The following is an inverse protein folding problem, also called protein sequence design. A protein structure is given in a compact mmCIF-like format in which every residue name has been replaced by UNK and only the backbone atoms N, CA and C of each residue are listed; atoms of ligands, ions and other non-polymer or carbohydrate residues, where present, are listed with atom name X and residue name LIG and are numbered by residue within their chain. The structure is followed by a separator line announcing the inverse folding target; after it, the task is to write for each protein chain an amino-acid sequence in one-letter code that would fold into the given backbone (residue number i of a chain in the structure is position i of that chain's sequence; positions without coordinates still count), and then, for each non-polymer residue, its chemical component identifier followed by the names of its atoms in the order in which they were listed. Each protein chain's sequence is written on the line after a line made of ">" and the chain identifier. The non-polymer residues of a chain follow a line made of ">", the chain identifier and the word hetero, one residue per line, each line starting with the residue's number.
data_IF_022682097568
#
_entry.id   IF_022682097568
#
_cell.length_a   1.000
_cell.length_b   1.000
_cell.length_c   1.000
_cell.angle_alpha   90.00
_cell.angle_beta   90.00
_cell.angle_gamma   90.00
#
_symmetry.space_group_name_H-M   'P 1'
#
loop_
_entity.id
_entity.type
_entity.pdbx_description
1 polymer ?
#
# COMPACT_ATOMS: atom_id res chain seq x y z
N UNK A 1 -7.32 -10.56 6.61
CA UNK A 1 -8.37 -10.84 7.75
C UNK A 1 -7.47 -10.32 8.92
N UNK A 2 -7.68 -9.29 10.20
CA UNK A 2 -6.57 -9.20 10.77
C UNK A 2 -6.70 -10.32 11.87
N UNK A 3 -5.73 -10.60 12.45
CA UNK A 3 -5.27 -11.20 13.90
C UNK A 3 -5.65 -10.57 15.03
N UNK A 4 -6.64 -10.99 15.76
CA UNK A 4 -6.55 -10.39 17.14
C UNK A 4 -5.71 -11.47 18.30
N UNK A 5 -4.94 -11.39 19.13
CA UNK A 5 -4.39 -12.01 19.75
C UNK A 5 -4.77 -11.59 21.45
N UNK A 6 -5.34 -12.31 21.79
CA UNK A 6 -6.41 -11.92 23.13
C UNK A 6 -5.46 -11.95 23.99
N UNK A 7 -4.63 -13.09 23.95
CA UNK A 7 -3.73 -13.77 24.82
C UNK A 7 -2.31 -12.44 25.55
N UNK A 8 -2.00 -11.87 24.07
CA UNK A 8 -0.55 -10.53 23.95
C UNK A 8 -1.83 -9.30 24.16
N UNK A 9 -3.03 -9.21 23.97
CA UNK A 9 -3.77 -8.21 23.56
C UNK A 9 -3.44 -7.19 22.58
N UNK A 10 -2.75 -7.86 21.15
CA UNK A 10 -2.37 -7.46 19.96
C UNK A 10 -3.15 -7.70 19.03
N UNK A 11 -3.33 -6.73 17.77
CA UNK A 11 -4.17 -6.46 16.64
C UNK A 11 -2.70 -6.01 15.84
N UNK A 12 -2.97 -7.76 14.69
CA UNK A 12 -1.75 -7.36 13.91
C UNK A 12 -2.82 -7.08 12.58
N UNK A 13 -2.30 -5.82 11.82
CA UNK A 13 -2.89 -5.06 10.62
C UNK A 13 -2.50 -5.48 9.37
N UNK A 14 -2.47 -5.82 8.27
CA UNK A 14 -1.76 -6.22 7.07
C UNK A 14 -2.72 -5.10 5.97
N UNK A 15 -1.19 -3.80 5.27
CA UNK A 15 -1.55 -2.97 4.74
C UNK A 15 -0.40 -3.32 3.58
N UNK A 16 -1.17 -3.65 2.02
CA UNK A 16 -0.29 -3.87 0.94
C UNK A 16 -0.31 -2.59 -0.09
N UNK A 17 0.93 -2.38 -0.17
CA UNK A 17 1.33 -1.38 -1.16
C UNK A 17 1.38 -1.76 -2.81
N UNK A 18 0.30 -1.73 -3.63
CA UNK A 18 0.24 -2.11 -5.05
C UNK A 18 0.57 -0.96 -6.35
N UNK A 19 1.03 -1.98 -7.16
CA UNK A 19 1.01 -0.91 -8.31
C UNK A 19 1.90 -0.99 -9.29
N UNK A 20 2.17 -0.10 -10.45
CA UNK A 20 3.24 -0.93 -11.21
C UNK A 20 5.00 -1.20 -10.89
N UNK A 21 5.45 -1.17 -11.53
CA UNK A 21 7.05 -1.45 -11.68
C UNK A 21 7.39 -0.45 -10.89
N UNK A 22 8.44 0.40 -10.77
CA UNK A 22 8.86 1.68 -10.48
C UNK A 22 7.77 2.51 -9.82
N UNK A 23 6.85 2.34 -9.88
CA UNK A 23 5.73 3.69 -9.01
C UNK A 23 6.09 4.29 -8.02
N UNK A 24 7.26 3.80 -6.89
CA UNK A 24 7.45 4.17 -5.73
C UNK A 24 7.33 3.40 -4.21
N UNK A 25 7.10 2.71 -4.40
CA UNK A 25 6.28 1.50 -3.33
C UNK A 25 7.50 1.52 -2.40
N UNK A 26 8.48 1.12 -2.86
CA UNK A 26 9.89 0.54 -1.78
C UNK A 26 10.29 2.01 -1.43
N UNK A 27 9.83 3.22 -2.11
CA UNK A 27 10.29 4.68 -1.72
C UNK A 27 9.37 4.99 -0.66
N UNK A 28 8.49 4.68 -0.96
CA UNK A 28 6.96 5.29 0.32
C UNK A 28 7.51 4.33 1.65
N UNK A 29 7.61 2.88 1.79
CA UNK A 29 8.66 2.21 2.74
C UNK A 29 9.23 3.16 3.37
N UNK A 30 10.39 3.16 2.25
CA UNK A 30 11.67 3.60 3.38
C UNK A 30 11.28 5.08 3.75
N UNK A 31 10.83 6.06 3.19
CA UNK A 31 10.53 7.14 3.81
C UNK A 31 9.89 7.20 5.29
N UNK A 32 8.94 6.07 5.15
CA UNK A 32 7.91 5.80 6.26
C UNK A 32 8.73 5.15 7.51
N UNK A 33 9.63 4.61 7.15
CA UNK A 33 10.73 3.86 7.87
C UNK A 33 11.84 4.92 8.58
N UNK A 34 12.38 5.97 7.53
CA UNK A 34 13.46 7.04 8.20
C UNK A 34 12.67 7.99 8.70
N UNK A 35 11.33 8.02 9.26
CA UNK A 35 10.77 9.12 9.50
C UNK A 35 9.80 8.66 10.82
N UNK A 36 10.01 7.10 10.78
CA UNK A 36 9.07 7.00 12.36
C UNK A 36 10.28 6.64 13.38
N UNK A 37 9.71 6.75 14.44
CA UNK A 37 10.74 7.25 15.64
C UNK A 37 11.26 5.65 16.17
N UNK A 38 12.45 5.14 15.88
CA UNK A 38 12.57 3.26 16.36
C UNK A 38 11.91 3.10 17.55
N UNK A 39 11.29 3.18 18.41
CA UNK A 39 10.33 2.74 19.04
C UNK A 39 9.35 2.10 18.55
N UNK A 40 8.83 2.83 17.76
CA UNK A 40 7.25 2.28 16.95
C UNK A 40 7.28 1.58 15.77
N UNK A 41 8.71 1.48 14.96
CA UNK A 41 8.99 0.59 13.74
C UNK A 41 10.25 -0.79 13.93
N UNK A 42 9.77 -1.94 13.72
CA UNK A 42 10.56 -2.91 13.42
C UNK A 42 11.50 -2.77 12.44
N UNK A 43 12.28 -3.64 11.69
CA UNK A 43 13.65 -3.30 10.59
C UNK A 43 12.82 -3.59 9.58
N UNK A 44 12.96 -2.79 8.76
CA UNK A 44 12.58 -2.44 7.13
C UNK A 44 13.56 -3.65 6.67
N UNK A 45 12.72 -4.81 5.77
CA UNK A 45 13.23 -6.00 5.22
C UNK A 45 13.20 -5.34 3.61
N UNK A 46 13.76 -6.23 2.78
CA UNK A 46 13.80 -5.70 1.42
C UNK A 46 14.65 -6.91 0.99
N UNK A 47 13.56 -7.74 0.48
CA UNK A 47 14.14 -8.91 -0.71
C UNK A 47 14.32 -8.91 -1.98
N UNK A 48 15.33 -8.33 -2.46
CA UNK A 48 16.21 -7.48 -3.76
C UNK A 48 17.07 -8.49 -4.27
N UNK A 49 17.02 -8.46 -5.11
CA UNK A 49 18.34 -9.26 -6.55
C UNK A 49 19.06 -8.03 -6.96
N UNK A 50 20.45 -9.09 -7.39
CA UNK A 50 21.21 -7.74 -7.94
C UNK A 50 20.98 -7.29 -9.29
N UNK A 51 20.19 -7.62 -9.57
CA UNK A 51 18.93 -7.40 -11.16
C UNK A 51 17.70 -6.65 -11.25
N UNK A 52 17.42 -6.77 -10.24
CA UNK A 52 15.46 -6.30 -9.99
C UNK A 52 15.64 -5.81 -8.45
N UNK A 53 15.30 -4.40 -7.94
CA UNK A 53 15.14 -3.73 -7.07
C UNK A 53 13.89 -4.21 -6.00
N UNK A 54 13.57 -4.56 -6.08
CA UNK A 54 11.71 -5.66 -5.32
C UNK A 54 11.95 -6.67 -6.20
N UNK A 55 12.63 -8.24 -5.40
CA UNK A 55 11.71 -9.59 -6.33
C UNK A 55 11.03 -10.50 -5.48
N UNK A 56 10.65 -9.77 -4.33
CA UNK A 56 9.50 -10.69 -3.81
C UNK A 56 8.67 -9.46 -2.94
N UNK A 57 9.31 -8.57 -2.03
CA UNK A 57 8.16 -7.83 -1.08
C UNK A 57 9.57 -7.17 -0.29
N UNK A 58 8.95 -5.43 0.19
CA UNK A 58 9.21 -4.92 1.02
C UNK A 58 8.32 -5.20 1.90
N UNK A 59 9.04 -5.11 3.44
CA UNK A 59 8.11 -5.40 5.22
C UNK A 59 8.86 -4.48 5.76
N UNK A 60 7.81 -3.93 6.70
CA UNK A 60 7.37 -2.64 7.79
C UNK A 60 6.86 -3.13 8.27
N UNK A 61 6.78 -3.37 9.80
CA UNK A 61 6.44 -3.32 11.11
C UNK A 61 6.34 -2.08 11.32
N UNK A 62 5.34 -1.27 11.98
CA UNK A 62 4.56 0.05 13.17
C UNK A 62 3.81 -0.56 13.81
N UNK A 63 4.07 0.32 15.13
CA UNK A 63 3.21 0.11 16.17
C UNK A 63 2.95 1.42 15.98
N UNK A 64 1.38 1.33 16.18
CA UNK A 64 0.84 2.86 16.05
C UNK A 64 -0.09 3.11 16.98
N UNK A 65 0.42 2.60 18.41
CA UNK A 65 -0.09 2.78 19.66
C UNK A 65 -1.62 1.44 19.94
N UNK A 66 -2.32 1.83 21.12
CA UNK A 66 -3.35 1.33 21.57
C UNK A 66 -4.46 1.62 20.91
N UNK A 67 -5.59 0.47 20.93
CA UNK A 67 -7.08 0.66 20.32
C UNK A 67 -7.78 0.10 21.44
N UNK A 68 -8.44 0.60 22.40
CA UNK A 68 -9.22 0.09 23.55
C UNK A 68 -8.43 -1.27 23.97
N UNK A 69 -7.09 -0.71 24.87
CA UNK A 69 -6.07 -1.58 25.40
C UNK A 69 -5.39 -2.46 24.89
N UNK A 70 -5.59 -2.54 23.04
CA UNK A 70 -5.00 -3.38 22.38
C UNK A 70 -3.90 -2.82 21.21
N UNK A 71 -3.04 -3.32 21.82
CA UNK A 71 -1.84 -2.93 21.05
C UNK A 71 -1.93 -2.85 19.26
N UNK A 72 -1.49 -1.97 18.70
CA UNK A 72 -1.78 -2.17 17.32
C UNK A 72 -0.85 -1.98 16.39
N UNK A 73 -0.30 -2.99 15.67
CA UNK A 73 0.41 -3.55 14.85
C UNK A 73 0.15 -3.71 13.41
N UNK A 74 0.78 -2.47 12.25
CA UNK A 74 0.87 -2.35 11.10
C UNK A 74 2.00 -3.18 10.85
N UNK A 75 1.63 -4.19 9.73
CA UNK A 75 2.51 -4.86 8.97
C UNK A 75 2.35 -4.44 7.33
N UNK A 76 3.34 -3.49 7.13
CA UNK A 76 3.24 -2.64 5.60
C UNK A 76 4.15 -3.65 4.83
N UNK A 77 3.46 -4.32 3.11
CA UNK A 77 4.44 -4.78 2.50
C UNK A 77 4.30 -4.08 1.23
N UNK A 78 5.18 -4.14 0.48
CA UNK A 78 5.07 -3.67 -1.47
C UNK A 78 4.88 -4.91 -2.24
N UNK A 79 4.46 -4.93 -3.11
CA UNK A 79 4.53 -6.01 -4.16
C UNK A 79 5.34 -5.81 -5.12
N UNK A 80 6.33 -7.04 -6.28
CA UNK A 80 6.75 -6.68 -6.84
C UNK A 80 6.33 -6.46 -8.18
N UNK A 81 6.07 -4.89 -9.09
CA UNK A 81 5.89 -4.80 -9.80
C UNK A 81 5.62 -5.00 -11.26
N UNK A 82 6.55 -6.10 -11.65
CA UNK A 82 7.04 -6.27 -13.26
C UNK A 82 6.38 -7.44 -13.07
N UNK A 83 5.76 -7.54 -14.51
CA UNK A 83 4.67 -9.08 -15.14
C UNK A 83 5.24 -10.15 -14.50
N UNK A 84 6.05 -10.29 -14.70
CA UNK A 84 6.37 -12.43 -14.44
C UNK A 84 5.92 -12.37 -12.28
N UNK A 85 5.74 -11.75 -12.19
CA UNK A 85 5.36 -11.93 -10.30
C UNK A 85 4.31 -11.99 -9.46
N UNK A 86 3.31 -12.60 -10.87
CA UNK A 86 1.94 -12.38 -10.64
C UNK A 86 1.34 -13.93 -9.17
N UNK A 87 1.95 -14.84 -9.30
CA UNK A 87 1.89 -15.68 -7.81
C UNK A 87 2.80 -14.99 -6.75
N UNK A 88 3.49 -14.19 -6.88
CA UNK A 88 3.90 -13.52 -5.32
C UNK A 88 2.80 -12.14 -5.12
N UNK A 89 2.25 -11.84 -6.09
CA UNK A 89 1.35 -10.95 -5.67
C UNK A 89 0.31 -11.26 -5.06
N UNK A 90 -0.28 -12.11 -5.34
CA UNK A 90 -1.44 -13.08 -4.96
C UNK A 90 -1.56 -13.62 -3.92
N UNK A 91 0.19 -14.10 -3.73
CA UNK A 91 0.15 -14.58 -2.17
C UNK A 91 0.55 -13.34 -1.13
N UNK A 92 0.78 -12.21 -1.43
CA UNK A 92 1.42 -11.03 -0.46
C UNK A 92 0.01 -10.46 -0.08
N UNK A 93 -0.84 -10.43 -1.43
CA UNK A 93 -2.28 -10.36 -0.95
C UNK A 93 -3.10 -10.91 -0.08
N UNK A 94 -2.84 -11.81 0.03
CA UNK A 94 -3.59 -12.97 1.38
C UNK A 94 -3.42 -12.69 2.65
N UNK A 95 -4.99 -12.71 2.84
CA UNK A 95 -4.94 -12.07 4.31
C UNK A 95 -4.99 -10.49 4.54
N UNK A 96 -4.89 -9.59 3.59
CA UNK A 96 -4.61 -8.23 3.55
C UNK A 96 -6.02 -7.24 3.77
N UNK A 97 -5.77 -6.29 4.82
CA UNK A 97 -6.50 -6.18 5.68
C UNK A 97 -6.90 -4.29 5.09
N UNK A 98 -5.92 -4.15 4.31
CA UNK A 98 -6.18 -2.63 3.34
C UNK A 98 -4.95 -2.55 2.32
N UNK A 99 -5.44 -2.18 1.17
CA UNK A 99 -4.64 -1.28 0.10
C UNK A 99 -4.33 -0.20 -0.10
N UNK A 100 -2.83 -0.05 -0.65
CA UNK A 100 -2.45 1.45 -1.17
C UNK A 100 -2.12 1.15 -2.38
N UNK A 101 -2.83 1.71 -3.75
CA UNK A 101 -2.08 2.13 -4.71
C UNK A 101 -1.70 3.24 -5.35
N UNK A 102 -0.60 2.96 -5.69
CA UNK A 102 0.40 3.98 -5.83
C UNK A 102 0.70 3.98 -7.61
N UNK A 103 -0.10 4.70 -7.82
CA UNK A 103 0.26 5.17 -9.79
C UNK A 103 1.15 5.86 -9.85
N UNK A 104 2.05 5.88 -10.91
CA UNK A 104 3.06 6.69 -11.55
C UNK A 104 2.63 7.91 -12.41
N UNK A 105 2.40 8.89 -11.91
CA UNK A 105 1.86 10.54 -12.72
C UNK A 105 2.88 10.27 -14.36
N UNK A 106 3.67 10.16 -14.47
CA UNK A 106 4.09 9.70 -16.09
C UNK A 106 3.10 9.70 -17.14
N UNK A 107 2.88 10.07 -18.26
CA UNK A 107 2.04 9.87 -19.07
C UNK A 107 2.26 8.49 -19.73
N UNK A 108 3.84 8.22 -20.01
CA UNK A 108 3.85 7.10 -20.28
C UNK A 108 3.77 5.90 -19.41
N UNK A 109 3.28 6.07 -18.12
CA UNK A 109 3.20 5.28 -17.39
C UNK A 109 1.59 4.43 -17.05
N UNK A 110 0.75 5.41 -17.72
CA UNK A 110 -0.26 5.33 -17.79
C UNK A 110 -1.06 3.97 -18.06
N UNK A 111 -0.74 3.12 -19.30
CA UNK A 111 -1.15 1.87 -19.76
C UNK A 111 -0.49 0.73 -18.57
N UNK A 112 0.71 1.38 -17.67
CA UNK A 112 0.83 0.05 -17.06
C UNK A 112 0.11 0.14 -15.33
N UNK A 113 -0.31 1.74 -15.31
CA UNK A 113 -1.37 2.05 -14.02
C UNK A 113 -2.61 1.47 -14.13
N UNK A 114 -3.19 1.17 -15.10
CA UNK A 114 -4.79 0.24 -15.75
C UNK A 114 -4.18 -1.06 -15.48
N UNK A 115 -3.10 -1.39 -16.05
CA UNK A 115 -2.51 -2.72 -16.33
C UNK A 115 -2.25 -3.45 -14.68
N UNK A 116 -1.93 -3.10 -13.85
CA UNK A 116 -1.36 -2.61 -12.39
C UNK A 116 -2.89 -3.10 -11.76
N UNK A 117 -3.78 -2.16 -11.87
CA UNK A 117 -4.70 -1.66 -10.99
C UNK A 117 -5.89 -3.23 -11.39
N UNK A 118 -5.70 -3.20 -13.07
CA UNK A 118 -7.14 -4.89 -13.47
C UNK A 118 -6.04 -5.78 -13.00
N UNK A 119 -5.04 -5.78 -12.45
CA UNK A 119 -4.29 -7.30 -11.71
C UNK A 119 -4.65 -7.15 -10.15
N UNK A 120 -4.35 -6.34 -9.54
CA UNK A 120 -5.37 -5.96 -8.33
C UNK A 120 -6.36 -6.71 -8.10
N UNK A 121 -7.44 -6.49 -8.66
CA UNK A 121 -8.71 -6.57 -9.06
C UNK A 121 -8.87 -7.96 -8.94
N UNK A 122 -8.33 -8.72 -9.74
CA UNK A 122 -8.19 -9.93 -10.28
C UNK A 122 -7.59 -11.07 -8.76
N UNK A 123 -6.24 -10.41 -8.30
CA UNK A 123 -5.71 -11.33 -7.40
C UNK A 123 -6.33 -11.03 -5.68
N UNK A 124 -6.96 -9.92 -5.72
CA UNK A 124 -7.92 -9.65 -4.77
C UNK A 124 -9.29 -10.34 -4.40
N UNK A 125 -9.98 -10.42 -5.93
CA UNK A 125 -10.88 -11.38 -6.03
C UNK A 125 -10.63 -13.14 -6.22
N UNK A 126 -9.29 -12.93 -6.52
CA UNK A 126 -9.35 -15.17 -6.26
C UNK A 126 -8.56 -15.40 -4.70
N UNK A 127 -8.22 -14.03 -3.89
CA UNK A 127 -8.12 -14.36 -2.47
C UNK A 127 -9.50 -14.23 -1.88
N UNK A 128 -10.55 -14.05 -2.29
CA UNK A 128 -11.79 -14.13 -1.46
C UNK A 128 -12.18 -12.36 -1.49
N UNK A 129 -11.72 -11.29 -1.61
CA UNK A 129 -11.88 -10.10 -1.38
C UNK A 129 -12.69 -8.82 -2.56
N UNK A 130 -13.01 -8.31 -2.33
CA UNK A 130 -13.80 -6.89 -3.43
C UNK A 130 -13.05 -5.57 -3.08
N UNK A 131 -12.30 -5.09 -4.43
CA UNK A 131 -11.52 -4.20 -4.03
C UNK A 131 -12.86 -2.55 -3.51
N UNK A 132 -14.05 -3.00 -4.43
CA UNK A 132 -14.60 -2.42 -3.63
C UNK A 132 -15.41 -2.24 -1.99
N UNK A 133 -14.96 -3.28 -1.94
CA UNK A 133 -15.10 -3.52 0.01
C UNK A 133 -13.89 -2.99 0.59
N UNK A 134 -12.82 -3.80 0.65
CA UNK A 134 -12.02 -3.43 1.31
C UNK A 134 -11.37 -1.91 1.57
N UNK A 135 -10.57 -1.65 2.87
CA UNK A 135 -10.14 -0.44 2.76
C UNK A 135 -8.91 -0.22 1.84
N UNK A 136 -9.28 1.00 1.26
CA UNK A 136 -8.62 1.50 0.13
C UNK A 136 -8.13 2.99 -0.05
N UNK A 137 -6.86 2.98 -0.22
CA UNK A 137 -6.52 4.59 -1.66
C UNK A 137 -5.66 4.80 -2.65
N UNK A 138 -5.91 5.25 -3.47
CA UNK A 138 -5.21 6.12 -4.43
C UNK A 138 -3.93 6.86 -3.76
N UNK A 139 -2.65 6.81 -4.15
CA UNK A 139 -1.62 7.81 -4.19
C UNK A 139 -1.11 7.95 -5.66
N UNK A 140 -1.13 9.19 -6.44
CA UNK A 140 -0.68 9.54 -7.28
C UNK A 140 0.56 10.45 -6.97
N UNK A 141 1.69 9.14 -7.27
CA UNK A 141 3.40 9.05 -6.89
C UNK A 141 3.55 10.36 -8.34
N UNK A 142 4.69 10.41 -7.97
CA UNK A 142 5.77 11.29 -8.82
C UNK A 142 5.10 12.90 -9.48
N UNK A 143 4.67 13.61 -8.77
CA UNK A 143 3.91 14.64 -8.86
C UNK A 143 4.15 15.92 -9.00
N UNK A 144 5.91 16.10 -8.44
CA UNK A 144 6.93 16.66 -9.22
C UNK A 144 7.80 16.59 -10.17
N UNK A 145 7.43 15.91 -11.14
CA UNK A 145 7.93 15.41 -12.49
C UNK A 145 7.35 16.54 -13.55
N UNK A 146 7.90 16.93 -14.68
CA UNK A 146 7.79 17.70 -15.52
C UNK A 146 6.38 17.04 -16.80
N UNK A 147 5.25 17.21 -16.81
CA UNK A 147 4.56 16.13 -17.82
C UNK A 147 3.69 15.35 -16.97
N UNK A 148 3.51 15.53 -15.59
CA UNK A 148 2.62 14.83 -14.81
C UNK A 148 1.35 14.72 -15.58
N UNK A 149 0.89 13.65 -15.62
CA UNK A 149 -0.68 13.70 -15.90
C UNK A 149 -1.66 14.74 -15.42
N UNK A 150 -3.10 15.29 -15.80
CA UNK A 150 -3.75 16.40 -14.76
C UNK A 150 -4.26 15.33 -13.68
N UNK A 151 -4.40 16.00 -12.45
CA UNK A 151 -5.01 15.15 -11.26
C UNK A 151 -6.39 14.39 -12.03
N UNK A 152 -7.42 15.22 -12.55
CA UNK A 152 -8.82 15.08 -13.15
C UNK A 152 -9.25 13.88 -13.65
N UNK A 153 -7.82 13.79 -15.03
CA UNK A 153 -7.35 12.64 -15.69
C UNK A 153 -7.05 11.20 -15.20
N UNK A 154 -6.04 11.42 -14.35
CA UNK A 154 -5.88 10.10 -13.54
C UNK A 154 -7.00 9.93 -12.68
N UNK A 155 -7.59 10.59 -11.75
CA UNK A 155 -8.78 10.42 -11.06
C UNK A 155 -9.94 9.42 -11.57
N UNK A 156 -10.25 10.32 -12.81
CA UNK A 156 -11.50 9.50 -14.10
C UNK A 156 -10.16 7.87 -14.00
N UNK A 157 -9.65 7.94 -14.35
CA UNK A 157 -8.87 6.38 -15.45
C UNK A 157 -8.89 5.78 -14.05
N UNK A 158 -8.24 5.75 -12.79
CA UNK A 158 -8.43 4.84 -12.02
C UNK A 158 -9.31 4.88 -10.43
N UNK A 159 -9.88 5.61 -10.41
CA UNK A 159 -10.71 5.93 -8.98
C UNK A 159 -11.88 4.30 -9.33
N UNK A 160 -12.38 4.37 -8.59
CA UNK A 160 -13.14 3.11 -8.24
C UNK A 160 -14.93 3.15 -7.51
N UNK A 161 -14.54 3.74 -6.64
CA UNK A 161 -15.71 4.03 -5.64
C UNK A 161 -15.80 5.38 -4.91
N UNK A 162 -14.57 6.15 -5.23
CA UNK A 162 -14.61 7.77 -4.62
C UNK A 162 -13.70 7.41 -3.11
N UNK A 163 -12.64 6.69 -3.57
CA UNK A 163 -11.70 6.14 -2.52
C UNK A 163 -10.72 7.61 -1.98
N UNK A 164 -10.22 7.75 -1.09
CA UNK A 164 -8.84 8.84 -0.53
C UNK A 164 -8.34 8.83 -1.69
N UNK A 165 -7.62 10.18 -2.55
CA UNK A 165 -6.98 9.84 -3.36
C UNK A 165 -5.77 11.14 -2.84
N UNK A 166 -4.59 10.86 -3.32
CA UNK A 166 -3.16 11.58 -2.51
C UNK A 166 -2.58 11.99 -3.79
N UNK A 167 -2.34 13.09 -3.81
CA UNK A 167 -1.23 13.58 -4.89
C UNK A 167 0.42 13.55 -4.07
N UNK A 168 1.34 12.55 -4.26
CA UNK A 168 2.40 12.15 -3.53
C UNK A 168 3.96 12.52 -4.37
N UNK A 169 4.76 12.55 -3.57
CA UNK A 169 6.32 12.87 -3.91
C UNK A 169 7.10 12.34 -2.79
N UNK A 170 6.99 10.63 -3.48
CA UNK A 170 7.37 9.90 -2.20
C UNK A 170 8.64 9.69 -1.69
N UNK A 171 10.04 10.35 -2.63
CA UNK A 171 11.11 10.88 -1.98
C UNK A 171 11.46 12.05 -0.98
N UNK A 172 10.65 12.92 -1.16
CA UNK A 172 9.93 14.00 0.19
C UNK A 172 8.93 13.97 0.83
N UNK A 173 8.44 12.69 0.79
CA UNK A 173 7.28 12.40 2.03
C UNK A 173 6.32 12.93 1.45
N UNK A 174 6.16 13.75 0.57
CA UNK A 174 4.69 14.83 0.39
C UNK A 174 3.40 13.59 0.10
N UNK A 175 2.66 13.40 0.37
CA UNK A 175 1.35 12.38 0.52
C UNK A 175 1.55 11.14 0.95
N UNK A 176 2.73 10.90 1.87
CA UNK A 176 3.20 9.27 2.37
C UNK A 176 2.25 8.61 3.28
N UNK A 177 2.64 9.82 4.65
CA UNK A 177 1.91 9.50 5.30
C UNK A 177 0.31 10.29 5.59
N UNK A 178 -0.23 10.68 4.95
CA UNK A 178 -1.26 11.06 4.37
C UNK A 178 -2.27 10.01 4.16
N UNK A 179 -1.26 9.21 2.80
CA UNK A 179 -2.34 7.83 2.48
C UNK A 179 -2.29 6.98 3.38
N UNK A 180 -0.96 6.75 4.14
CA UNK A 180 -0.87 5.41 4.81
C UNK A 180 -1.82 5.52 5.83
N UNK A 181 -2.33 6.98 6.76
CA UNK A 181 -2.69 7.00 7.75
C UNK A 181 -4.52 6.58 7.31
N UNK A 182 -4.72 7.25 6.43
CA UNK A 182 -6.16 7.48 5.71
C UNK A 182 -6.54 5.86 5.30
N UNK A 183 -5.81 4.93 4.86
CA UNK A 183 -5.91 3.39 5.54
C UNK A 183 -5.59 2.68 6.49
N UNK A 184 -5.13 2.77 6.93
CA UNK A 184 -4.58 2.58 8.63
C UNK A 184 -6.30 2.96 9.31
N UNK A 185 -6.68 4.34 9.21
CA UNK A 185 -7.88 4.79 10.26
C UNK A 185 -9.12 3.68 9.07
N UNK A 186 -9.22 3.33 8.25
CA UNK A 186 -10.13 2.77 7.43
C UNK A 186 -10.31 1.45 7.81
N UNK A 187 -9.13 0.59 8.18
CA UNK A 187 -8.93 -0.73 8.62
C UNK A 187 -9.62 -0.69 10.07
N UNK A 188 -8.46 0.22 10.74
CA UNK A 188 -9.51 0.19 12.52
C UNK A 188 -10.71 0.49 12.77
N UNK A 189 -11.67 1.27 11.64
CA UNK A 189 -12.82 1.28 11.33
C UNK A 189 -12.97 0.30 11.14
N UNK A 190 -13.06 -0.81 10.26
CA UNK A 190 -13.93 -2.07 9.94
C UNK A 190 -13.68 -2.76 11.07
N UNK A 191 -12.16 -3.01 11.80
CA UNK A 191 -12.20 -3.55 13.11
C UNK A 191 -12.96 -3.65 14.19
N UNK A 192 -13.51 -1.96 13.93
CA UNK A 192 -14.23 -1.79 15.24
C UNK A 192 -15.63 -1.78 14.88
N UNK A 193 -16.04 -2.21 14.02
CA UNK A 193 -17.65 -3.01 13.59
C UNK A 193 -17.32 -4.22 14.02
N UNK A 194 -16.32 -5.13 14.27
CA UNK A 194 -16.57 -6.86 14.59
C UNK A 194 -15.98 -6.97 16.11
#
# INVERSE_FOLDING_TARGET
>A
MSFINYASREINCKIVYYGPGLGGKTTNLQYVYERTNPQNKGQLISLATETDRTLFFDFLPLDLGSVRGFRTRFHLYTVPGQVFYDASRKLILKGVDGVIFVADSQEARMDANLESLDNLKHNLHENGFDLGLIPYALQFNKRDLAGAVPYDVMLRALQIKGEPTFEAVAPKGIGVFETLKAVAKQVLQELSKK
#
